data_IF_091436078930
#
_entry.id   IF_091436078930
#
_cell.length_a   1.000
_cell.length_b   1.000
_cell.length_c   1.000
_cell.angle_alpha   90.00
_cell.angle_beta   90.00
_cell.angle_gamma   90.00
#
_symmetry.space_group_name_H-M   'P 1'
#
loop_
_entity.id
_entity.type
_entity.pdbx_description
1 polymer ?
#
# COMPACT_ATOMS: atom_id res chain seq x y z
N UNK A 1 8.21 17.80 18.69
CA UNK A 1 9.72 16.92 18.45
C UNK A 1 8.98 15.04 18.41
N UNK A 2 8.36 14.86 19.56
CA UNK A 2 8.14 13.45 19.26
C UNK A 2 7.30 13.05 18.39
N UNK A 3 6.25 13.71 18.03
CA UNK A 3 5.31 13.62 16.88
C UNK A 3 5.85 13.36 15.47
N UNK A 4 7.01 13.97 15.14
CA UNK A 4 7.75 13.80 13.95
C UNK A 4 8.21 13.06 13.61
N UNK A 5 9.17 12.60 14.76
CA UNK A 5 9.97 11.21 14.93
C UNK A 5 9.01 10.01 14.92
N UNK A 6 7.75 9.74 15.45
CA UNK A 6 6.87 8.85 15.27
C UNK A 6 6.44 8.55 13.74
N UNK A 7 5.85 9.60 13.26
CA UNK A 7 5.60 9.95 11.69
C UNK A 7 6.77 9.77 10.67
N UNK A 8 8.06 10.05 11.34
CA UNK A 8 9.26 9.57 10.19
C UNK A 8 9.24 8.14 10.17
N UNK A 9 8.96 7.62 11.34
CA UNK A 9 9.28 5.97 11.63
C UNK A 9 7.91 5.22 10.86
N UNK A 10 6.70 5.92 11.14
CA UNK A 10 5.47 5.30 10.49
C UNK A 10 5.83 5.05 9.00
N UNK A 11 6.26 6.38 8.53
CA UNK A 11 6.58 6.70 7.28
C UNK A 11 7.53 5.69 6.24
N UNK A 12 8.67 5.47 6.89
CA UNK A 12 9.55 4.48 6.72
C UNK A 12 8.81 3.02 6.55
N UNK A 13 8.63 2.96 7.30
CA UNK A 13 7.80 1.75 7.57
C UNK A 13 6.80 1.07 6.67
N UNK A 14 5.40 2.37 6.17
CA UNK A 14 4.89 2.25 5.40
C UNK A 14 5.70 1.59 3.98
N UNK A 15 6.61 3.15 3.42
CA UNK A 15 7.69 2.50 2.29
C UNK A 15 7.95 0.76 2.52
N UNK A 16 8.64 0.85 3.47
CA UNK A 16 9.56 -0.70 3.72
C UNK A 16 8.46 -1.68 2.63
N UNK A 17 6.97 -1.71 3.62
CA UNK A 17 6.32 -2.44 3.47
C UNK A 17 5.45 -2.41 2.17
N UNK A 18 5.21 -1.31 1.49
CA UNK A 18 4.78 -1.10 -0.03
C UNK A 18 6.11 -1.17 -0.74
N UNK A 19 7.15 -1.12 -0.78
CA UNK A 19 8.41 -2.05 -1.02
C UNK A 19 7.96 -3.38 -1.58
N UNK A 20 7.91 -4.26 -0.32
CA UNK A 20 8.00 -5.31 -0.06
C UNK A 20 7.23 -5.89 -0.87
N UNK A 21 5.49 -5.58 -0.43
CA UNK A 21 4.22 -6.09 -1.03
C UNK A 21 4.24 -5.44 -2.73
N UNK A 22 4.95 -4.52 -3.36
CA UNK A 22 4.89 -4.22 -4.78
C UNK A 22 5.92 -4.80 -5.19
N UNK A 23 6.86 -5.40 -4.73
CA UNK A 23 7.75 -6.46 -5.41
C UNK A 23 7.34 -8.00 -5.39
N UNK A 24 6.25 -8.20 -4.22
CA UNK A 24 6.04 -9.43 -3.84
C UNK A 24 5.12 -9.73 -5.50
N UNK A 25 3.99 -8.34 -5.74
CA UNK A 25 3.51 -8.64 -6.85
C UNK A 25 4.29 -8.61 -7.95
N UNK A 26 5.11 -7.86 -7.95
CA UNK A 26 5.66 -7.40 -9.49
C UNK A 26 6.55 -9.33 -9.85
N UNK A 27 7.39 -9.34 -8.98
CA UNK A 27 7.38 -10.83 -9.19
C UNK A 27 6.40 -12.17 -9.14
N UNK A 28 5.35 -12.30 -9.19
CA UNK A 28 4.56 -13.20 -9.21
C UNK A 28 4.38 -14.23 -8.24
N UNK A 29 4.89 -13.85 -7.09
CA UNK A 29 4.61 -14.63 -6.07
C UNK A 29 3.58 -15.77 -5.98
N UNK A 30 3.72 -16.96 -6.13
CA UNK A 30 2.70 -18.17 -6.41
C UNK A 30 1.25 -17.08 -5.36
N UNK A 31 1.58 -17.07 -4.04
CA UNK A 31 0.70 -16.60 -3.26
C UNK A 31 -0.61 -15.72 -3.81
N UNK A 32 0.13 -14.74 -4.02
CA UNK A 32 -0.28 -13.60 -4.80
C UNK A 32 -1.16 -13.71 -6.07
N UNK A 33 -0.35 -14.25 -6.92
CA UNK A 33 -0.61 -14.59 -7.51
C UNK A 33 -2.11 -15.86 -7.85
N UNK A 34 -2.17 -16.52 -7.03
CA UNK A 34 -3.65 -17.38 -6.77
C UNK A 34 -4.45 -16.72 -6.15
N UNK A 35 -4.35 -15.79 -5.31
CA UNK A 35 -5.13 -14.68 -4.31
C UNK A 35 -6.01 -13.56 -5.61
N UNK A 36 -4.95 -13.31 -6.48
CA UNK A 36 -5.81 -12.42 -7.44
C UNK A 36 -6.01 -13.14 -8.76
N UNK A 37 -5.98 -14.27 -9.31
CA UNK A 37 -6.45 -15.12 -10.09
C UNK A 37 -8.12 -15.31 -9.79
N UNK A 38 -8.09 -15.68 -8.12
CA UNK A 38 -9.37 -16.46 -8.24
C UNK A 38 -10.26 -14.46 -8.41
N UNK A 39 -10.01 -13.97 -8.39
CA UNK A 39 -10.28 -12.47 -9.10
C UNK A 39 -10.66 -12.04 -10.17
N UNK A 40 -9.97 -12.72 -11.49
CA UNK A 40 -10.05 -12.68 -12.69
C UNK A 40 -8.56 -11.82 -13.14
N UNK A 41 -7.54 -11.25 -12.27
CA UNK A 41 -6.79 -10.90 -12.65
C UNK A 41 -5.68 -11.56 -13.40
N UNK A 42 -5.10 -11.00 -14.57
CA UNK A 42 -3.61 -12.04 -15.19
C UNK A 42 -2.44 -11.47 -14.23
N UNK A 43 -1.49 -12.43 -14.65
CA UNK A 43 -0.27 -11.99 -14.23
C UNK A 43 0.38 -10.66 -14.46
N UNK A 44 -0.34 -10.40 -16.19
CA UNK A 44 0.34 -9.25 -16.19
C UNK A 44 -0.37 -7.90 -15.25
N UNK A 45 -1.48 -8.12 -14.84
CA UNK A 45 -2.51 -7.09 -14.24
C UNK A 45 -1.99 -6.80 -12.56
N UNK A 46 -1.50 -8.11 -12.08
CA UNK A 46 -0.94 -7.93 -10.66
C UNK A 46 0.72 -7.86 -10.77
N UNK A 47 1.36 -7.67 -12.08
CA UNK A 47 2.43 -7.06 -11.64
C UNK A 47 2.60 -5.42 -12.48
N UNK A 48 1.83 -5.20 -12.49
CA UNK A 48 1.25 -3.79 -12.87
C UNK A 48 0.86 -2.94 -11.76
N UNK A 49 -0.15 -3.59 -10.76
CA UNK A 49 -0.55 -2.97 -9.47
C UNK A 49 0.79 -2.94 -8.65
N UNK A 50 1.40 -4.43 -8.65
CA UNK A 50 2.92 -4.53 -7.91
C UNK A 50 3.95 -2.84 -8.51
N UNK A 51 4.08 -2.89 -9.43
CA UNK A 51 4.35 -1.70 -9.97
C UNK A 51 3.82 -0.43 -10.08
N UNK A 52 2.77 -0.23 -9.77
CA UNK A 52 1.93 1.13 -9.49
C UNK A 52 2.38 1.49 -7.87
N UNK A 53 2.20 0.08 -6.91
CA UNK A 53 2.71 0.24 -5.45
C UNK A 53 4.44 0.24 -5.12
N UNK A 54 4.87 -0.29 -6.20
CA UNK A 54 6.49 0.50 -5.96
C UNK A 54 6.58 1.53 -5.95
N UNK A 55 6.03 2.54 -7.33
CA UNK A 55 6.14 3.55 -7.55
C UNK A 55 5.61 4.51 -6.56
N UNK A 56 4.37 4.07 -6.09
CA UNK A 56 3.83 4.80 -4.75
C UNK A 56 4.28 4.59 -3.77
N UNK A 57 5.33 3.71 -3.21
CA UNK A 57 5.82 3.60 -1.75
C UNK A 57 7.61 4.78 -2.45
N UNK A 58 7.98 4.74 -3.67
CA UNK A 58 9.02 5.98 -3.86
C UNK A 58 8.42 7.09 -3.69
N UNK A 59 7.24 7.67 -4.29
CA UNK A 59 6.69 8.89 -4.01
C UNK A 59 6.47 9.02 -2.74
N UNK A 60 6.14 8.55 -1.71
CA UNK A 60 5.98 8.96 -0.12
C UNK A 60 7.53 9.66 0.19
N UNK A 61 8.76 9.11 -0.29
CA UNK A 61 9.78 10.12 0.32
C UNK A 61 10.17 10.90 -0.31
N UNK A 62 9.20 11.61 -1.38
CA UNK A 62 9.15 12.51 -1.56
C UNK A 62 8.33 14.11 -1.12
N UNK A 63 8.87 14.96 -0.32
CA UNK A 63 7.75 15.68 0.15
C UNK A 63 6.49 16.56 -0.66
N UNK A 64 6.76 16.77 -1.88
CA UNK A 64 6.40 17.40 -2.96
C UNK A 64 4.89 16.22 -3.49
N UNK A 65 5.40 14.87 -3.66
CA UNK A 65 4.47 13.71 -3.98
C UNK A 65 3.98 12.85 -2.95
N UNK A 66 4.16 13.00 -1.25
CA UNK A 66 3.76 12.40 -0.54
C UNK A 66 2.08 11.85 -0.57
N UNK A 67 1.94 12.87 -0.64
CA UNK A 67 0.18 13.05 -0.47
C UNK A 67 -0.30 11.95 -1.39
N UNK A 68 0.40 11.94 -3.20
CA UNK A 68 0.13 11.21 -4.25
C UNK A 68 0.65 10.00 -3.86
N UNK A 69 1.67 9.91 -3.27
CA UNK A 69 2.03 8.11 -2.89
C UNK A 69 1.36 7.42 -2.12
N UNK A 70 0.89 8.15 -0.61
CA UNK A 70 -0.09 7.04 0.18
C UNK A 70 -1.30 7.51 -0.57
N UNK A 71 -1.71 8.42 -1.50
CA UNK A 71 -3.23 8.21 -2.07
C UNK A 71 -3.22 7.22 -3.09
N UNK A 72 -2.03 6.73 -3.81
CA UNK A 72 -2.04 5.64 -5.19
C UNK A 72 -1.82 4.38 -4.17
N UNK A 73 -0.97 4.74 -2.81
CA UNK A 73 -1.00 2.97 -2.51
C UNK A 73 -2.64 2.64 -1.47
N UNK A 74 -2.96 3.70 -1.01
CA UNK A 74 -4.47 3.53 0.23
C UNK A 74 -5.26 3.23 -1.05
N UNK A 75 -5.50 3.98 -2.28
CA UNK A 75 -6.55 3.24 -3.54
C UNK A 75 -5.68 1.91 -3.67
N UNK A 76 -4.61 1.36 -4.07
CA UNK A 76 -4.32 0.00 -4.28
C UNK A 76 -5.29 -1.08 -3.38
N UNK A 77 -4.68 -0.46 -1.99
CA UNK A 77 -5.47 -1.42 -0.76
C UNK A 77 -6.60 -1.22 -0.77
N UNK A 78 -7.50 -0.18 -1.09
CA UNK A 78 -8.88 -0.68 -0.88
C UNK A 78 -9.36 -1.00 -2.03
N UNK A 79 -8.96 -0.69 -3.44
CA UNK A 79 -9.11 -2.04 -4.56
C UNK A 79 -9.45 -3.27 -3.90
N UNK A 80 -8.02 -3.61 -3.16
CA UNK A 80 -8.04 -5.23 -2.34
C UNK A 80 -9.24 -5.46 -1.75
N UNK A 81 -8.84 -4.89 -1.04
CA UNK A 81 -10.27 -4.65 0.49
C UNK A 81 -11.53 -5.12 -0.38
N UNK A 82 -11.91 -4.39 -1.57
CA UNK A 82 -13.05 -4.64 -2.16
C UNK A 82 -13.50 -6.16 -2.67
N UNK A 83 -12.27 -6.26 -3.50
CA UNK A 83 -12.31 -7.97 -3.79
C UNK A 83 -12.40 -8.88 -2.71
N UNK A 84 -11.61 -8.50 -1.73
CA UNK A 84 -12.29 -9.48 -0.36
C UNK A 84 -13.59 -9.27 -0.30
N UNK A 85 -14.17 -8.18 -0.05
CA UNK A 85 -15.64 -8.55 0.28
C UNK A 85 -16.74 -8.84 -0.70
N UNK A 86 -16.28 -8.31 -2.18
CA UNK A 86 -16.68 -9.85 -2.80
C UNK A 86 -16.83 -11.10 -2.38
N UNK A 87 -15.78 -11.41 -2.40
CA UNK A 87 -15.41 -13.16 -1.79
C UNK A 87 -15.99 -13.33 -0.44
N UNK A 88 -16.28 -12.07 0.21
CA UNK A 88 -16.76 -12.68 2.00
C UNK A 88 -15.67 -13.13 2.76
N UNK A 89 -14.48 -12.67 2.30
CA UNK A 89 -13.41 -12.64 2.98
C UNK A 89 -12.78 -11.86 4.02
N UNK A 90 -13.50 -12.07 4.84
CA UNK A 90 -13.22 -10.72 6.31
C UNK A 90 -11.77 -11.15 6.75
N UNK A 91 -11.27 -12.14 6.47
CA UNK A 91 -9.85 -12.25 7.11
C UNK A 91 -8.56 -11.47 6.08
N UNK A 92 -9.02 -11.52 5.19
CA UNK A 92 -8.17 -10.38 3.75
C UNK A 92 -8.36 -8.85 4.03
N UNK A 93 -9.75 -8.73 4.38
CA UNK A 93 -10.20 -7.47 4.89
C UNK A 93 -9.44 -6.96 5.70
N UNK A 94 -9.20 -7.72 6.82
CA UNK A 94 -8.90 -7.30 8.51
C UNK A 94 -7.14 -7.47 8.38
N UNK A 95 -6.77 -7.87 7.67
CA UNK A 95 -4.78 -8.25 7.36
C UNK A 95 -4.79 -6.48 6.25
N UNK A 96 -5.85 -6.29 5.37
CA UNK A 96 -5.26 -4.84 4.43
C UNK A 96 -5.97 -3.58 5.16
N UNK A 97 -6.95 -3.59 6.11
CA UNK A 97 -7.23 -2.46 6.76
C UNK A 97 -6.32 -1.58 7.68
N UNK A 98 -5.43 -2.39 8.54
CA UNK A 98 -4.31 -1.81 8.90
C UNK A 98 -3.57 -0.48 8.35
N UNK A 99 -2.87 -1.17 7.29
CA UNK A 99 -2.40 -0.97 5.79
C UNK A 99 -3.15 0.29 5.24
N UNK A 100 -4.47 0.35 5.63
CA UNK A 100 -5.30 1.65 4.68
C UNK A 100 -5.29 2.36 5.96
N UNK A 101 -5.59 2.30 7.21
CA UNK A 101 -5.71 3.37 8.37
C UNK A 101 -4.01 3.66 8.70
N UNK A 102 -2.86 3.21 8.25
CA UNK A 102 -1.40 3.43 8.07
C UNK A 102 -1.14 4.60 7.09
N UNK A 103 -1.88 4.44 6.03
CA UNK A 103 -1.42 5.62 5.00
C UNK A 103 -2.41 6.63 5.33
N UNK A 104 -3.94 6.34 5.54
CA UNK A 104 -4.72 7.84 6.31
C UNK A 104 -4.06 8.53 7.67
N UNK A 105 -3.61 7.80 8.48
CA UNK A 105 -2.98 8.19 10.03
C UNK A 105 -1.21 9.33 9.36
N UNK A 106 -0.76 8.71 8.38
CA UNK A 106 0.75 9.30 7.72
C UNK A 106 0.36 10.29 7.12
N UNK A 107 -1.14 10.75 6.50
CA UNK A 107 -1.49 11.62 5.52
C UNK A 107 -1.65 12.77 6.92
N UNK A 108 -2.62 12.39 7.64
CA UNK A 108 -3.25 13.24 9.13
C UNK A 108 -1.60 13.68 9.32
N UNK A 109 -0.90 13.00 10.01
CA UNK A 109 0.26 13.50 10.74
C UNK A 109 1.12 14.37 9.87
N UNK A 110 1.10 14.49 8.64
CA UNK A 110 1.49 15.49 7.69
C UNK A 110 3.20 15.62 7.23
N UNK A 111 3.93 15.85 6.27
CA UNK A 111 4.79 15.13 6.32
C UNK A 111 5.71 15.61 7.32
N UNK A 112 6.40 14.63 8.83
CA UNK A 112 7.29 15.28 9.44
C UNK A 112 8.72 16.24 9.31
N UNK A 113 9.11 16.26 7.91
CA UNK A 113 10.15 17.01 7.57
C UNK A 113 10.12 18.25 6.63
N UNK A 114 8.17 18.58 6.89
CA UNK A 114 8.31 19.32 6.24
C UNK A 114 7.92 20.87 7.18
N UNK A 115 8.30 21.86 7.21
CA UNK A 115 8.63 22.82 8.25
C UNK A 115 7.17 23.21 8.13
#
# INVERSE_FOLDING_TARGET
MTLKIVNAVLMFGAVLMGLKQGYAMFSGKLEMLEMFSKWGFTKTDVALLGLVTLIASVLILFPRTFVWGNFLMAAGILLIICYHALDQNLKGIAIELPFLLLNMVIIYFQYPLKR
#
